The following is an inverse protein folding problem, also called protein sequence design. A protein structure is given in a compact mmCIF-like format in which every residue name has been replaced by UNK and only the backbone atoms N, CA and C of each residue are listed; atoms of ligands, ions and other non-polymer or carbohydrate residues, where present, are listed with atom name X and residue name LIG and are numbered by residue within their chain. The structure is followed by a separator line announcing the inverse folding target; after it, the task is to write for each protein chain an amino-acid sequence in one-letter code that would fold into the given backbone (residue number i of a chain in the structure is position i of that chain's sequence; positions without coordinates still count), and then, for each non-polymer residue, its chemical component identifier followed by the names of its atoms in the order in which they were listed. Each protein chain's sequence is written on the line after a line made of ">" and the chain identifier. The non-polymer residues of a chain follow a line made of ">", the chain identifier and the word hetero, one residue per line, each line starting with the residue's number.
data_IF_856454289007
#
_entry.id   IF_856454289007
#
_cell.length_a   1.000
_cell.length_b   1.000
_cell.length_c   1.000
_cell.angle_alpha   90.00
_cell.angle_beta   90.00
_cell.angle_gamma   90.00
#
_symmetry.space_group_name_H-M   'P 1'
#
loop_
_entity.id
_entity.type
_entity.pdbx_description
1 polymer ?
#
# COMPACT_ATOMS: atom_id res chain seq x y z
N UNK A 1 3.55 7.23 -18.09
CA UNK A 1 3.46 5.77 -18.32
C UNK A 1 4.24 4.86 -17.14
N UNK A 2 3.30 3.65 -16.91
CA UNK A 2 4.35 2.63 -16.32
C UNK A 2 3.78 1.25 -17.08
N UNK A 3 5.00 0.43 -16.88
CA UNK A 3 4.86 -1.01 -17.65
C UNK A 3 5.04 -2.05 -16.45
N UNK A 4 4.15 -2.80 -16.54
CA UNK A 4 3.63 -3.84 -15.53
C UNK A 4 4.73 -5.37 -16.25
N UNK A 5 5.08 -5.91 -15.48
CA UNK A 5 5.36 -6.93 -15.50
C UNK A 5 4.70 -8.17 -14.77
N UNK A 6 3.81 -9.38 -14.75
CA UNK A 6 3.41 -10.03 -13.76
C UNK A 6 3.96 -11.69 -14.52
N UNK A 7 4.32 -12.28 -13.13
CA UNK A 7 4.37 -13.41 -12.79
C UNK A 7 3.73 -14.09 -11.56
N UNK A 8 2.45 -14.78 -11.89
CA UNK A 8 1.46 -15.41 -10.61
C UNK A 8 2.06 -16.07 -9.90
N UNK A 9 3.05 -16.82 -10.37
CA UNK A 9 3.66 -17.58 -9.23
C UNK A 9 4.52 -17.50 -8.48
N UNK A 10 5.70 -16.49 -9.30
CA UNK A 10 6.24 -15.17 -8.60
C UNK A 10 5.65 -14.73 -7.68
N UNK A 11 4.82 -14.02 -7.70
CA UNK A 11 4.05 -12.66 -6.86
C UNK A 11 3.35 -13.68 -5.60
N UNK A 12 3.24 -15.11 -6.34
CA UNK A 12 2.31 -15.97 -5.27
C UNK A 12 3.45 -16.00 -3.62
N UNK A 13 4.41 -16.44 -4.16
CA UNK A 13 5.55 -17.00 -3.81
C UNK A 13 5.71 -15.87 -2.53
N UNK A 14 6.06 -14.76 -3.20
CA UNK A 14 6.76 -13.46 -2.02
C UNK A 14 5.42 -13.54 -1.52
N UNK A 15 3.94 -13.14 -1.47
CA UNK A 15 3.40 -13.10 -0.85
C UNK A 15 3.38 -14.09 0.51
N UNK A 16 3.34 -14.99 -0.10
CA UNK A 16 2.98 -16.22 0.95
C UNK A 16 3.89 -15.82 2.01
N UNK A 17 5.52 -15.71 0.90
CA UNK A 17 6.93 -15.86 2.26
C UNK A 17 7.21 -14.46 3.16
N UNK A 18 6.33 -13.30 2.82
CA UNK A 18 6.38 -12.11 3.55
C UNK A 18 5.00 -11.71 4.11
N UNK A 19 4.44 -12.62 4.15
CA UNK A 19 2.95 -12.90 5.15
C UNK A 19 3.72 -12.78 6.40
N UNK A 20 4.00 -13.58 7.11
CA UNK A 20 4.63 -13.32 8.43
C UNK A 20 4.59 -11.80 8.59
N UNK A 21 5.92 -11.12 7.87
CA UNK A 21 6.30 -9.80 8.45
C UNK A 21 4.98 -8.73 8.69
N UNK A 22 3.91 -8.55 7.80
CA UNK A 22 2.52 -8.57 7.91
C UNK A 22 1.83 -8.57 8.98
N UNK A 23 1.96 -9.99 8.95
CA UNK A 23 1.03 -10.08 10.18
C UNK A 23 1.79 -9.76 11.76
N UNK A 24 3.05 -9.59 11.34
CA UNK A 24 3.69 -9.63 12.90
C UNK A 24 3.41 -7.92 12.92
N UNK A 25 3.10 -7.35 12.41
CA UNK A 25 3.35 -6.14 12.15
C UNK A 25 1.80 -5.48 12.78
N UNK A 26 0.86 -5.94 12.07
CA UNK A 26 -0.40 -5.61 11.78
C UNK A 26 -1.35 -6.21 13.47
N UNK A 27 -1.02 -7.40 13.65
CA UNK A 27 -1.27 -8.26 14.59
C UNK A 27 -2.36 -9.00 14.05
N UNK A 28 -2.70 -9.27 13.11
CA UNK A 28 -3.99 -10.32 12.15
C UNK A 28 -3.56 -11.21 12.15
N UNK A 29 -4.37 -12.69 11.70
CA UNK A 29 -3.68 -13.52 10.91
C UNK A 29 -4.40 -12.78 9.29
N UNK A 30 -3.62 -13.48 8.41
CA UNK A 30 -3.86 -12.68 6.72
C UNK A 30 -3.79 -13.73 5.93
N UNK A 31 -4.64 -13.64 5.19
CA UNK A 31 -4.85 -14.27 3.77
C UNK A 31 -4.07 -13.46 2.29
N UNK A 32 -3.00 -13.93 2.39
CA UNK A 32 -2.38 -13.11 0.76
C UNK A 32 -3.56 -13.29 -0.23
N UNK A 33 -4.19 -11.86 -1.02
CA UNK A 33 -5.12 -11.33 -1.45
C UNK A 33 -4.45 -11.35 -2.90
N UNK A 34 -3.86 -10.46 -3.09
CA UNK A 34 -3.22 -9.89 -4.34
C UNK A 34 -1.93 -9.24 -4.54
N UNK A 35 -0.95 -9.55 -5.65
CA UNK A 35 0.28 -8.58 -5.79
C UNK A 35 0.11 -8.18 -7.13
N UNK A 36 0.98 -7.24 -7.14
CA UNK A 36 0.73 -6.43 -8.73
C UNK A 36 2.72 -6.05 -8.93
N UNK A 37 3.01 -6.49 -9.90
CA UNK A 37 4.44 -5.98 -10.40
C UNK A 37 5.22 -7.09 -10.52
N UNK A 38 6.62 -6.96 -10.93
CA UNK A 38 7.37 -5.61 -11.05
C UNK A 38 6.32 -4.31 -12.00
N UNK A 39 6.57 -3.37 -10.83
CA UNK A 39 5.68 -2.18 -12.05
C UNK A 39 6.83 -1.07 -12.06
N UNK A 40 7.21 -1.12 -13.37
CA UNK A 40 8.06 -0.07 -13.64
C UNK A 40 7.47 1.63 -14.19
N UNK A 41 7.69 2.61 -13.40
CA UNK A 41 7.59 3.65 -13.38
C UNK A 41 8.60 4.72 -14.27
N UNK A 42 8.10 5.53 -15.31
CA UNK A 42 9.27 6.36 -16.07
C UNK A 42 9.07 7.41 -15.43
N UNK A 43 9.71 8.18 -16.14
CA UNK A 43 9.91 10.17 -16.48
C UNK A 43 8.52 10.61 -16.60
N UNK A 44 7.40 10.95 -15.99
CA UNK A 44 6.49 11.78 -16.18
C UNK A 44 5.12 10.91 -15.38
N UNK A 45 5.46 10.00 -14.69
CA UNK A 45 4.66 8.99 -14.13
C UNK A 45 3.85 9.97 -12.99
N UNK A 46 3.05 9.23 -12.92
CA UNK A 46 2.57 9.90 -11.10
C UNK A 46 1.48 8.70 -11.03
N UNK A 47 0.90 9.08 -9.63
CA UNK A 47 0.25 8.31 -8.89
C UNK A 47 -0.89 9.10 -8.36
N UNK A 48 -2.30 8.85 -8.55
CA UNK A 48 -3.59 9.88 -7.96
C UNK A 48 -3.69 9.34 -6.79
N UNK A 49 -3.66 10.41 -5.34
CA UNK A 49 -4.35 9.92 -4.15
C UNK A 49 -5.48 9.06 -3.91
N UNK A 50 -5.16 8.01 -3.81
CA UNK A 50 -6.33 6.98 -3.49
C UNK A 50 -6.04 6.03 -2.79
N UNK A 51 -7.37 5.26 -1.62
CA UNK A 51 -7.39 4.46 -1.36
C UNK A 51 -7.63 3.53 -1.84
N UNK A 52 -6.94 1.96 -1.14
CA UNK A 52 -6.92 0.53 -1.73
C UNK A 52 -8.67 0.03 -1.73
N UNK A 53 -8.89 -1.10 -2.46
CA UNK A 53 -10.38 -1.20 -2.06
C UNK A 53 -10.14 -2.55 -1.47
N UNK A 54 -11.32 -2.36 -0.29
CA UNK A 54 -11.19 -2.58 0.94
C UNK A 54 -11.43 -4.71 0.90
N UNK A 55 -12.05 -4.79 -0.49
CA UNK A 55 -12.24 -6.39 -0.39
C UNK A 55 -10.90 -7.18 -0.22
N UNK A 56 -10.07 -6.57 -0.82
CA UNK A 56 -8.40 -7.32 -1.13
C UNK A 56 -7.30 -6.85 -0.74
N UNK A 57 -7.25 -5.36 -0.31
CA UNK A 57 -5.83 -4.71 0.03
C UNK A 57 -6.22 -3.74 1.52
N UNK A 58 -6.58 -4.90 2.33
CA UNK A 58 -7.04 -4.08 3.73
C UNK A 58 -5.33 -3.86 4.25
N UNK A 59 -4.51 -4.75 4.06
CA UNK A 59 -2.82 -4.65 4.59
C UNK A 59 -2.27 -4.84 3.66
N UNK A 60 -1.68 -3.49 2.84
CA UNK A 60 -0.72 -3.21 2.06
C UNK A 60 1.10 -3.11 2.31
N UNK A 61 1.79 -3.45 1.58
CA UNK A 61 3.11 -2.99 1.17
C UNK A 61 3.57 -2.44 0.07
N UNK A 62 4.41 -1.92 -0.44
CA UNK A 62 5.23 -1.51 -1.70
C UNK A 62 6.61 -1.45 -0.88
N UNK A 63 7.43 -2.66 -2.16
CA UNK A 63 8.61 -3.07 -1.92
C UNK A 63 9.12 -2.29 -3.14
N UNK A 64 10.42 -1.50 -2.50
CA UNK A 64 10.77 -1.01 -4.03
C UNK A 64 12.35 -1.79 -4.46
N UNK A 65 12.13 -1.87 -6.04
CA UNK A 65 12.77 -2.85 -6.29
C UNK A 65 14.21 -2.67 -6.54
N UNK A 66 14.30 -1.57 -7.64
CA UNK A 66 15.03 -0.37 -8.42
C UNK A 66 14.69 1.04 -8.76
N UNK A 67 15.39 1.92 -8.86
CA UNK A 67 15.25 2.86 -8.59
C UNK A 67 16.51 4.08 -9.72
N UNK A 68 15.65 5.08 -10.27
CA UNK A 68 17.53 6.06 -10.80
C UNK A 68 18.12 6.38 -8.91
N UNK A 69 19.05 6.65 -9.39
CA UNK A 69 19.49 7.08 -8.18
C UNK A 69 20.05 8.49 -8.00
N UNK A 70 19.66 9.74 -8.88
CA UNK A 70 19.11 10.92 -8.75
C UNK A 70 18.11 11.77 -8.68
N UNK A 71 17.26 10.55 -8.45
CA UNK A 71 15.62 11.17 -8.27
C UNK A 71 15.15 10.80 -7.60
N UNK A 72 14.78 11.03 -6.26
CA UNK A 72 13.82 10.68 -5.37
C UNK A 72 12.31 10.51 -5.60
N UNK A 73 11.47 9.83 -5.28
CA UNK A 73 10.43 9.78 -5.91
C UNK A 73 8.76 9.27 -4.25
N UNK A 74 8.91 10.20 -3.82
CA UNK A 74 8.00 9.72 -2.35
C UNK A 74 6.97 9.40 -2.45
N UNK A 75 6.64 8.10 -1.91
CA UNK A 75 5.13 8.04 -1.38
C UNK A 75 4.50 8.85 -0.45
N UNK A 76 3.27 9.44 -1.10
CA UNK A 76 2.97 10.77 0.03
C UNK A 76 1.24 10.01 0.54
N UNK A 77 1.14 9.72 1.46
CA UNK A 77 0.23 8.91 2.47
C UNK A 77 -0.01 9.83 3.97
N UNK A 78 -1.55 9.88 3.69
CA UNK A 78 -2.33 10.84 4.70
C UNK A 78 -2.81 9.81 6.24
N UNK A 79 -1.85 10.25 6.93
CA UNK A 79 -2.12 9.86 8.39
C UNK A 79 -3.51 10.25 8.90
N UNK A 80 -3.98 9.35 10.16
CA UNK A 80 -5.58 9.73 11.03
C UNK A 80 -5.68 10.65 11.31
N UNK A 81 -4.58 11.91 11.41
CA UNK A 81 -4.48 13.38 11.60
C UNK A 81 -4.58 14.20 10.53
N UNK A 82 -4.50 13.18 8.92
CA UNK A 82 -4.95 14.16 8.03
C UNK A 82 -3.95 14.90 7.87
N UNK A 83 -2.53 14.49 8.24
CA UNK A 83 -1.30 15.28 7.46
C UNK A 83 -0.43 14.39 6.52
N UNK A 84 -0.02 14.71 6.07
CA UNK A 84 0.52 14.07 4.51
C UNK A 84 2.07 13.93 5.12
N UNK A 85 2.18 12.44 4.82
CA UNK A 85 3.77 12.48 5.15
C UNK A 85 4.02 11.40 4.19
N UNK A 86 5.89 11.90 3.61
CA UNK A 86 6.21 11.42 2.54
C UNK A 86 7.41 10.46 2.91
N UNK A 87 7.18 9.36 1.95
CA UNK A 87 7.75 7.79 2.83
C UNK A 87 9.12 7.55 1.24
N UNK A 88 10.12 7.63 1.90
CA UNK A 88 10.97 7.67 0.94
C UNK A 88 11.73 6.44 0.96
N UNK A 89 11.85 5.41 -0.01
CA UNK A 89 12.26 3.72 -0.27
C UNK A 89 13.84 3.90 -0.72
N UNK A 90 14.82 2.67 -0.37
CA UNK A 90 15.64 2.30 -1.06
C UNK A 90 15.30 1.34 -1.89
N UNK A 91 16.12 1.17 -2.82
CA UNK A 91 15.96 -0.59 -3.23
C UNK A 91 16.32 -1.50 -2.40
N UNK A 92 15.55 -2.43 -2.42
CA UNK A 92 15.33 -3.38 -0.92
C UNK A 92 14.89 -3.17 0.22
N UNK A 93 14.29 -1.60 0.26
CA UNK A 93 13.18 -1.31 1.60
C UNK A 93 11.77 -1.70 1.16
N UNK A 94 10.70 -1.73 2.33
CA UNK A 94 9.53 -2.03 2.00
C UNK A 94 8.35 -1.80 2.86
N UNK A 95 7.91 -0.80 2.52
CA UNK A 95 6.87 -0.14 3.65
C UNK A 95 5.59 -0.43 3.71
N UNK A 96 4.95 -0.92 4.99
CA UNK A 96 4.09 -1.29 5.32
C UNK A 96 3.04 -0.33 5.73
N UNK A 97 1.50 -0.23 4.71
CA UNK A 97 0.64 0.61 5.17
C UNK A 97 -0.81 -0.18 5.50
N UNK A 98 -1.91 0.65 5.80
CA UNK A 98 -3.32 0.14 6.25
C UNK A 98 -4.04 0.86 4.48
N UNK A 99 -3.77 0.18 3.47
CA UNK A 99 -3.86 0.45 2.17
C UNK A 99 -5.83 0.96 1.94
N UNK A 100 -6.70 0.22 2.69
CA UNK A 100 -7.81 0.41 2.27
C UNK A 100 -8.19 1.84 3.02
N UNK A 101 -7.49 2.08 4.13
CA UNK A 101 -7.58 3.47 5.29
C UNK A 101 -7.62 4.72 4.67
N UNK A 102 -5.98 4.31 4.10
CA UNK A 102 -5.36 5.70 3.94
C UNK A 102 -5.18 6.10 2.61
N UNK A 103 -5.24 7.32 2.25
CA UNK A 103 -4.98 8.21 1.33
C UNK A 103 -3.66 8.16 0.64
N UNK A 104 -3.48 7.80 -0.34
CA UNK A 104 -1.80 7.12 -0.82
C UNK A 104 -1.87 7.63 -2.39
N UNK A 105 -0.62 8.10 -2.54
CA UNK A 105 -0.54 8.68 -3.92
C UNK A 105 1.77 9.21 -4.45
N UNK A 106 1.27 9.51 -5.33
CA UNK A 106 3.13 10.56 -5.64
C UNK A 106 2.35 11.08 -6.61
N UNK A 107 2.09 12.28 -6.27
CA UNK A 107 1.53 13.63 -7.10
C UNK A 107 2.27 14.19 -7.74
N UNK A 108 3.49 13.92 -7.43
CA UNK A 108 4.76 15.10 -8.59
C UNK A 108 4.98 13.88 -9.51
N UNK A 109 5.01 14.79 -10.74
CA UNK A 109 5.56 13.59 -11.65
C UNK A 109 6.90 13.22 -11.87
N UNK A 110 7.25 12.11 -11.87
CA UNK A 110 8.67 10.93 -11.66
C UNK A 110 10.00 12.19 -12.44
N UNK A 111 11.16 12.50 -12.43
CA UNK A 111 11.46 12.95 -12.87
C UNK A 111 13.20 12.01 -13.17
N UNK A 112 12.89 11.02 -12.94
CA UNK A 112 14.12 10.40 -13.12
C UNK A 112 14.15 9.27 -14.45
N UNK A 113 14.40 8.37 -14.43
CA UNK A 113 14.45 7.54 -15.70
C UNK A 113 13.70 6.35 -15.48
N UNK A 114 13.44 5.48 -14.07
CA UNK A 114 12.79 4.44 -14.24
C UNK A 114 12.97 4.35 -12.64
N UNK A 115 11.69 3.57 -12.01
CA UNK A 115 11.04 3.61 -10.51
C UNK A 115 10.58 2.70 -10.84
N UNK A 116 11.16 1.15 -9.99
CA UNK A 116 10.40 -0.02 -9.53
C UNK A 116 10.05 -0.87 -8.68
N UNK A 117 8.52 -0.71 -8.31
CA UNK A 117 7.99 -1.86 -7.54
C UNK A 117 7.55 -2.32 -7.55
N UNK A 118 7.21 -3.35 -6.41
CA UNK A 118 6.08 -4.50 -6.13
C UNK A 118 5.10 -3.92 -4.77
N UNK A 119 4.21 -4.96 -5.38
CA UNK A 119 2.90 -4.22 -4.79
C UNK A 119 2.56 -5.25 -3.71
N UNK A 120 2.17 -5.79 -2.79
CA UNK A 120 1.30 -6.61 -1.97
C UNK A 120 0.61 -6.73 -1.25
N UNK A 121 -0.54 -6.99 -1.51
CA UNK A 121 -1.84 -7.13 -0.73
C UNK A 121 -2.33 -8.17 0.15
N UNK A 122 -2.73 -7.89 1.15
CA UNK A 122 -3.11 -8.72 2.39
C UNK A 122 -4.90 -8.34 2.89
N UNK A 123 -5.67 -9.13 3.25
CA UNK A 123 -6.69 -9.01 4.17
C UNK A 123 -7.10 -9.83 5.25
N UNK A 124 -7.69 -9.62 6.42
CA UNK A 124 -7.21 -10.38 7.59
C UNK A 124 -8.50 -11.35 7.14
N UNK A 125 -7.99 -12.58 8.13
CA UNK A 125 -8.57 -13.71 8.13
C UNK A 125 -10.20 -13.54 8.97
N UNK A 126 -11.61 -14.26 8.33
CA UNK A 126 -12.86 -13.62 9.17
C UNK A 126 -12.84 -12.14 8.76
N UNK A 127 -12.14 -11.58 7.87
CA UNK A 127 -12.93 -10.10 7.87
C UNK A 127 -13.83 -10.10 7.28
N UNK A 128 -14.86 -9.16 7.81
CA UNK A 128 -16.11 -9.24 6.81
C UNK A 128 -16.00 -7.57 5.92
N UNK A 129 -16.09 -8.01 5.05
CA UNK A 129 -16.56 -7.12 3.65
C UNK A 129 -17.27 -6.00 3.64
N UNK A 130 -17.09 -4.64 3.93
CA UNK A 130 -18.07 -3.68 4.05
C UNK A 130 -19.03 -3.95 2.61
N UNK A 131 -20.29 -3.78 2.85
CA UNK A 131 -21.74 -3.87 1.75
C UNK A 131 -21.30 -2.24 1.33
N UNK A 132 -20.23 -1.73 0.52
CA UNK A 132 -20.21 -0.45 0.46
C UNK A 132 -19.74 -0.65 -1.31
N UNK A 133 -20.62 -0.88 -2.15
CA UNK A 133 -20.63 -1.23 -3.78
C UNK A 133 -20.05 0.63 -3.43
N UNK A 134 -18.59 0.57 -3.86
CA UNK A 134 -18.14 1.73 -4.54
C UNK A 134 -17.53 1.75 -6.21
N UNK A 135 -18.11 2.90 -6.77
CA UNK A 135 -17.55 2.45 -8.13
C UNK A 135 -16.48 3.75 -7.95
N UNK A 136 -14.69 3.42 -8.22
CA UNK A 136 -13.83 4.37 -7.94
C UNK A 136 -12.68 4.28 -7.09
N UNK A 137 -12.24 4.98 -6.92
CA UNK A 137 -11.65 5.65 -6.05
C UNK A 137 -11.99 5.82 -4.25
N UNK A 138 -11.68 5.17 -3.41
CA UNK A 138 -12.17 5.63 -2.33
C UNK A 138 -11.22 7.18 -1.72
N UNK A 139 -12.25 7.96 -1.15
CA UNK A 139 -12.03 8.92 -0.87
C UNK A 139 -11.38 8.64 0.99
N UNK A 140 -10.78 8.98 1.48
CA UNK A 140 -10.04 9.15 3.21
C UNK A 140 -11.39 9.53 3.83
N UNK A 141 -12.63 10.30 3.62
CA UNK A 141 -13.82 10.66 4.22
C UNK A 141 -14.76 9.23 4.19
N UNK A 142 -14.69 8.97 2.84
CA UNK A 142 -15.71 7.72 2.70
C UNK A 142 -15.09 6.32 3.66
N UNK A 143 -13.66 6.43 4.06
CA UNK A 143 -13.57 5.14 4.94
C UNK A 143 -13.93 5.06 5.99
N UNK A 144 -13.68 6.64 6.76
CA UNK A 144 -14.04 6.83 7.81
C UNK A 144 -15.37 6.79 8.74
N UNK A 145 -16.38 6.71 7.65
CA UNK A 145 -17.80 6.32 8.23
C UNK A 145 -18.00 5.28 8.81
N UNK A 146 -18.71 4.93 9.94
CA UNK A 146 -19.19 3.94 10.69
C UNK A 146 -19.34 2.28 10.39
N UNK A 147 -18.66 2.06 9.30
CA UNK A 147 -18.96 0.62 8.63
C UNK A 147 -17.95 -0.63 9.23
N UNK A 148 -18.37 -1.70 9.47
CA UNK A 148 -17.55 -2.90 10.22
C UNK A 148 -16.70 -3.00 9.75
N UNK A 149 -15.39 -2.14 9.91
CA UNK A 149 -14.01 -2.18 9.40
C UNK A 149 -13.40 -2.74 11.07
N UNK A 150 -12.21 -3.90 10.78
CA UNK A 150 -11.87 -4.34 11.93
C UNK A 150 -10.94 -2.77 12.75
N UNK A 151 -11.53 -2.64 13.63
CA UNK A 151 -11.08 -1.61 14.92
C UNK A 151 -9.47 -1.97 15.66
N UNK A 152 -8.63 -1.70 14.58
CA UNK A 152 -7.26 -1.35 14.97
C UNK A 152 -7.33 -0.97 16.11
N UNK A 153 -8.09 -0.03 17.15
CA UNK A 153 -8.00 1.38 17.84
C UNK A 153 -7.13 0.61 19.00
N UNK A 154 -6.90 -0.50 19.17
CA UNK A 154 -6.08 -1.11 20.05
C UNK A 154 -4.76 -0.90 20.12
N UNK A 155 -4.45 -0.33 19.12
CA UNK A 155 -2.94 -0.23 18.79
C UNK A 155 -2.79 1.35 19.29
N UNK A 156 -1.69 1.95 19.29
CA UNK A 156 -1.30 3.15 20.02
C UNK A 156 -1.17 3.82 18.46
N UNK A 157 -2.64 5.24 18.72
CA UNK A 157 -2.27 5.85 17.45
C UNK A 157 -1.26 6.43 16.99
N UNK A 158 -0.47 6.87 17.21
CA UNK A 158 0.84 7.55 16.87
C UNK A 158 1.91 6.14 16.11
N UNK A 159 1.73 4.79 16.18
CA UNK A 159 2.50 3.66 15.48
C UNK A 159 1.32 3.65 14.31
N UNK A 160 0.04 4.12 14.42
CA UNK A 160 -0.85 3.69 13.12
C UNK A 160 -0.94 4.57 11.98
N UNK A 161 -0.37 5.33 11.95
CA UNK A 161 -0.30 7.14 11.27
C UNK A 161 0.66 6.68 9.92
N UNK A 162 1.28 6.32 9.57
CA UNK A 162 2.19 6.13 8.42
C UNK A 162 2.40 4.75 8.36
N UNK A 163 2.59 3.51 9.08
CA UNK A 163 2.93 2.61 8.86
C UNK A 163 4.83 2.13 9.10
N UNK A 164 5.38 1.29 8.39
CA UNK A 164 6.52 0.96 8.91
C UNK A 164 7.36 0.39 7.62
N UNK A 165 8.60 1.06 7.56
CA UNK A 165 9.78 0.51 6.47
C UNK A 165 10.72 -0.39 7.39
N UNK A 166 10.45 -1.44 6.62
CA UNK A 166 11.58 -2.47 6.80
C UNK A 166 12.94 -2.66 5.93
#
# INVERSE_FOLDING_TARGET
>A
AAYLAYNYDFTMLILESLKIIHEEWCKFELIASMGYGPRKYVKGSYLRPHADKPQTHVISSIINIDQDDKHDWPLQIYGYDNEVNEVYLKPGEMFLYEGSKLLHGRTQPYQGTHFVNLFLHYRPNEYHIPKVEVEGAYSYKDLNTETDWIDFSNKNTSERIVGKIF
#
